data_IF_162651851868
#
_entry.id   IF_162651851868
#
_cell.length_a   1.000
_cell.length_b   1.000
_cell.length_c   1.000
_cell.angle_alpha   90.00
_cell.angle_beta   90.00
_cell.angle_gamma   90.00
#
_symmetry.space_group_name_H-M   'P 1'
#
loop_
_entity.id
_entity.type
_entity.pdbx_description
1 polymer ?
#
# COMPACT_ATOMS: atom_id res chain seq x y z
N UNK A 1 -15.15 -3.77 9.71
CA UNK A 1 -13.89 -4.49 8.84
C UNK A 1 -13.53 -2.67 8.30
N UNK A 2 -12.18 -2.24 8.56
CA UNK A 2 -11.28 -1.41 7.93
C UNK A 2 -11.09 -1.23 6.60
N UNK A 3 -11.60 -1.52 5.88
CA UNK A 3 -11.86 -1.33 3.97
C UNK A 3 -11.74 -0.62 3.47
N UNK A 4 -10.85 -0.28 2.23
CA UNK A 4 -11.04 0.72 1.17
C UNK A 4 -10.09 1.09 0.39
N UNK A 5 -9.82 1.60 -0.95
CA UNK A 5 -8.98 1.88 -1.55
C UNK A 5 -8.02 2.83 -1.61
N UNK A 6 -7.19 2.75 -2.64
CA UNK A 6 -6.34 4.07 -2.81
C UNK A 6 -7.12 5.14 -3.46
N UNK A 7 -6.78 6.51 -2.84
CA UNK A 7 -8.09 7.36 -3.71
C UNK A 7 -6.96 8.84 -4.34
N UNK A 8 -7.56 9.64 -4.92
CA UNK A 8 -7.01 10.81 -5.24
C UNK A 8 -6.74 11.69 -4.23
N UNK A 9 -5.26 12.15 -4.29
CA UNK A 9 -5.24 13.43 -3.36
C UNK A 9 -4.30 14.89 -4.44
N UNK A 10 -5.73 15.91 -4.95
CA UNK A 10 -5.51 16.41 -6.04
C UNK A 10 -6.39 17.76 -5.75
N UNK A 11 -6.42 18.81 -6.57
CA UNK A 11 -6.99 19.87 -6.80
C UNK A 11 -6.59 20.73 -5.73
N UNK A 12 -7.87 21.34 -4.99
CA UNK A 12 -7.87 22.75 -4.17
C UNK A 12 -8.18 21.64 -2.68
N UNK A 13 -9.13 20.51 -3.18
CA UNK A 13 -9.48 19.79 -1.94
C UNK A 13 -9.23 19.38 -1.01
N UNK A 14 -8.14 18.69 -2.00
CA UNK A 14 -6.78 17.78 -1.35
C UNK A 14 -7.49 16.55 -0.30
N UNK A 15 -7.27 16.69 1.01
CA UNK A 15 -7.41 15.57 2.13
C UNK A 15 -9.35 15.64 1.75
N UNK A 16 -9.83 16.63 1.85
CA UNK A 16 -11.29 16.76 1.84
C UNK A 16 -11.91 15.48 0.36
N UNK A 17 -11.36 16.42 -0.35
CA UNK A 17 -11.70 15.43 -1.80
C UNK A 17 -11.33 14.03 -1.96
N UNK A 18 -10.29 13.74 -1.19
CA UNK A 18 -9.69 12.09 -0.99
C UNK A 18 -11.10 11.17 -0.27
N UNK A 19 -11.21 12.13 1.24
CA UNK A 19 -12.11 11.95 2.02
C UNK A 19 -13.77 11.59 1.24
N UNK A 20 -13.73 12.34 0.41
CA UNK A 20 -15.37 12.36 -0.04
C UNK A 20 -15.40 11.44 -1.23
N UNK A 21 -14.41 11.02 -2.05
CA UNK A 21 -13.87 9.70 -2.83
C UNK A 21 -13.90 8.68 -2.46
N UNK A 22 -13.33 8.23 -0.91
CA UNK A 22 -13.52 7.28 -0.50
C UNK A 22 -14.86 6.88 0.29
N UNK A 23 -15.25 8.29 0.81
CA UNK A 23 -17.12 7.25 1.51
C UNK A 23 -18.06 7.31 -0.07
N UNK A 24 -17.45 7.79 -1.05
CA UNK A 24 -18.29 7.13 -2.30
C UNK A 24 -18.29 5.93 -3.04
N UNK A 25 -17.56 5.48 -2.36
CA UNK A 25 -17.03 3.91 -2.34
C UNK A 25 -17.33 3.21 -1.51
N UNK A 26 -18.26 3.64 -0.18
CA UNK A 26 -18.87 2.91 0.91
C UNK A 26 -17.49 2.14 1.99
N UNK A 27 -16.44 3.03 1.33
CA UNK A 27 -15.33 2.84 2.78
C UNK A 27 -15.26 2.97 3.73
N UNK A 28 -14.42 2.61 4.99
CA UNK A 28 -14.04 2.95 5.82
C UNK A 28 -12.67 3.40 6.36
N UNK A 29 -12.00 3.33 6.10
CA UNK A 29 -10.37 3.11 5.51
C UNK A 29 -10.39 3.88 4.08
N UNK A 30 -8.99 4.48 3.90
CA UNK A 30 -8.31 5.05 1.97
C UNK A 30 -6.64 4.86 2.50
N UNK A 31 -6.22 5.04 1.32
CA UNK A 31 -4.54 5.37 1.29
C UNK A 31 -5.10 6.36 -0.08
N UNK A 32 -3.98 7.30 0.18
CA UNK A 32 -3.64 8.65 -0.24
C UNK A 32 -2.04 8.17 -0.77
N UNK A 33 -1.56 9.01 -1.63
CA UNK A 33 -0.61 9.83 -1.67
C UNK A 33 -0.74 11.18 -1.20
N UNK A 34 0.64 11.79 -1.06
CA UNK A 34 0.74 13.63 -0.59
C UNK A 34 0.75 13.98 -1.85
N UNK A 35 0.87 13.54 -3.32
CA UNK A 35 0.54 14.54 -4.46
C UNK A 35 1.06 13.20 -5.21
N UNK A 36 1.02 13.73 -6.95
CA UNK A 36 1.60 12.60 -7.63
C UNK A 36 2.53 11.76 -7.13
N UNK A 37 2.11 10.59 -7.32
CA UNK A 37 3.16 9.30 -7.18
C UNK A 37 4.93 9.08 -7.91
N UNK A 38 4.58 9.39 -9.26
CA UNK A 38 5.75 9.43 -10.29
C UNK A 38 6.45 10.80 -9.95
N UNK A 39 6.08 11.70 -9.68
CA UNK A 39 7.59 12.92 -9.02
C UNK A 39 7.46 13.04 -7.38
N UNK A 40 8.09 14.14 -7.38
CA UNK A 40 8.12 14.69 -6.02
C UNK A 40 7.68 16.42 -5.81
N UNK A 41 6.83 16.53 -6.59
CA UNK A 41 6.21 18.57 -6.60
C UNK A 41 4.68 17.84 -5.46
N UNK A 42 5.20 18.33 -4.38
CA UNK A 42 3.97 18.34 -3.10
C UNK A 42 3.56 19.85 -3.24
N UNK A 43 2.09 19.78 -2.65
CA UNK A 43 1.90 21.17 -1.95
C UNK A 43 2.35 21.55 -0.01
N UNK A 44 2.33 22.35 -0.29
CA UNK A 44 2.58 22.67 1.35
C UNK A 44 1.80 22.42 2.47
N UNK A 45 1.94 21.90 3.49
CA UNK A 45 0.60 21.38 4.93
C UNK A 45 -0.34 22.27 4.64
N UNK A 46 -0.11 23.44 4.67
CA UNK A 46 -1.08 24.55 4.91
C UNK A 46 -2.48 24.66 3.69
N UNK A 47 -1.54 24.01 2.35
CA UNK A 47 -2.96 23.72 1.45
C UNK A 47 -3.75 22.56 1.13
N UNK A 48 -3.20 21.53 2.24
CA UNK A 48 -3.51 20.03 2.04
C UNK A 48 -5.25 19.52 2.63
N UNK A 49 -5.55 21.11 3.08
CA UNK A 49 -6.92 20.89 3.67
C UNK A 49 -7.51 19.70 4.81
N UNK A 50 -6.52 19.95 5.66
CA UNK A 50 -6.40 18.60 6.54
C UNK A 50 -7.79 18.60 7.64
N UNK A 51 -7.48 20.16 7.91
CA UNK A 51 -9.42 20.07 9.23
C UNK A 51 -10.30 19.38 8.48
N UNK A 52 -10.61 20.01 7.41
CA UNK A 52 -11.70 19.81 6.83
C UNK A 52 -12.06 18.49 6.21
N UNK A 53 -11.07 18.26 5.63
CA UNK A 53 -11.11 16.65 5.50
C UNK A 53 -11.20 15.37 6.82
N UNK A 54 -10.41 15.55 8.02
CA UNK A 54 -10.26 15.10 9.19
C UNK A 54 -12.19 15.48 10.08
N UNK A 55 -12.91 16.35 9.50
CA UNK A 55 -14.08 16.60 9.98
C UNK A 55 -14.98 15.53 8.86
N UNK A 56 -14.88 15.66 7.70
CA UNK A 56 -15.71 15.19 6.83
C UNK A 56 -15.34 13.90 7.33
N UNK A 57 -14.52 13.23 7.81
CA UNK A 57 -13.94 11.79 7.88
C UNK A 57 -14.74 11.23 9.28
N UNK A 58 -15.01 12.03 10.34
CA UNK A 58 -15.77 11.54 11.35
C UNK A 58 -17.11 11.83 10.84
N UNK A 59 -17.57 12.24 10.65
CA UNK A 59 -18.90 12.73 9.94
C UNK A 59 -19.05 11.21 9.28
N UNK A 60 -18.55 11.07 8.98
CA UNK A 60 -18.37 9.49 7.44
C UNK A 60 -17.98 8.23 7.75
N UNK A 61 -18.10 8.16 9.66
CA UNK A 61 -17.06 6.93 10.06
C UNK A 61 -15.78 6.25 9.42
N UNK A 62 -15.14 7.04 8.64
CA UNK A 62 -13.72 7.23 7.91
C UNK A 62 -12.82 7.47 8.85
N UNK A 63 -11.89 6.13 9.16
CA UNK A 63 -10.52 6.47 10.41
C UNK A 63 -9.43 5.92 9.60
N UNK A 64 -8.15 5.86 10.19
CA UNK A 64 -7.32 4.80 10.09
C UNK A 64 -6.50 5.27 8.24
N UNK A 65 -6.37 6.65 7.65
CA UNK A 65 -5.53 6.99 6.72
C UNK A 65 -4.23 6.76 6.69
N UNK A 66 -4.07 5.88 5.23
CA UNK A 66 -2.86 5.14 5.39
C UNK A 66 -2.23 6.17 4.27
N UNK A 67 -0.78 7.10 4.32
CA UNK A 67 0.19 7.50 3.55
C UNK A 67 0.99 6.53 2.51
N UNK A 68 1.03 6.69 1.25
CA UNK A 68 1.83 5.89 0.74
C UNK A 68 3.25 6.52 0.35
N UNK A 69 4.16 6.52 0.42
CA UNK A 69 5.48 7.31 -0.14
C UNK A 69 5.53 6.99 -1.40
N UNK A 70 5.55 8.16 -2.52
CA UNK A 70 6.19 7.78 -4.18
C UNK A 70 6.97 6.88 -4.58
N UNK A 71 6.32 5.66 -5.15
CA UNK A 71 7.40 4.73 -6.11
C UNK A 71 8.68 5.40 -6.60
N UNK A 72 8.89 6.62 -6.83
CA UNK A 72 10.14 6.57 -7.37
C UNK A 72 10.99 7.00 -6.32
N UNK A 73 10.81 6.71 -5.11
CA UNK A 73 12.01 6.78 -3.90
C UNK A 73 12.45 5.23 -4.41
N UNK A 74 13.87 5.27 -4.72
CA UNK A 74 15.07 4.04 -4.44
C UNK A 74 15.95 4.19 -3.46
N UNK A 75 15.73 3.78 -2.33
CA UNK A 75 17.02 3.94 -1.06
C UNK A 75 18.12 3.08 -1.69
N UNK A 76 17.64 2.16 -2.03
CA UNK A 76 18.35 0.65 -2.63
C UNK A 76 19.66 1.47 -3.99
N UNK A 77 19.38 2.61 -4.24
CA UNK A 77 20.33 2.65 -5.48
C UNK A 77 21.87 3.25 -4.88
N UNK A 78 22.67 1.91 -4.85
CA UNK A 78 24.03 2.31 -5.02
C UNK A 78 24.60 3.20 -6.02
N UNK A 79 24.10 2.96 -7.53
CA UNK A 79 24.50 3.66 -8.45
C UNK A 79 24.78 4.89 -8.89
N UNK A 80 24.01 5.30 -8.46
CA UNK A 80 23.71 6.97 -8.05
C UNK A 80 23.59 7.71 -6.80
N UNK A 81 24.67 7.36 -6.29
CA UNK A 81 25.24 8.12 -4.76
C UNK A 81 24.27 9.67 -4.54
N UNK A 82 24.75 10.27 -5.41
CA UNK A 82 24.47 11.71 -5.51
C UNK A 82 22.78 11.84 -5.31
N UNK A 83 21.81 10.65 -5.74
CA UNK A 83 20.41 11.15 -5.69
C UNK A 83 20.21 10.45 -3.93
N UNK A 84 20.85 10.10 -3.80
CA UNK A 84 20.66 9.22 -2.18
C UNK A 84 20.27 10.96 -0.86
N UNK A 85 20.83 11.63 -1.01
CA UNK A 85 21.02 12.61 -0.09
C UNK A 85 18.85 13.34 -0.17
N UNK A 86 19.12 13.36 -1.48
CA UNK A 86 17.58 14.03 -1.97
C UNK A 86 16.61 12.90 -1.80
N UNK A 87 16.82 11.70 -1.80
CA UNK A 87 15.40 10.51 -1.69
C UNK A 87 15.80 10.50 -0.05
N UNK A 88 16.98 10.71 1.05
CA UNK A 88 16.69 10.55 2.24
C UNK A 88 15.66 12.03 2.92
N UNK A 89 15.79 13.15 1.83
CA UNK A 89 15.55 14.54 2.48
C UNK A 89 13.98 14.35 2.05
N UNK A 90 13.61 14.12 0.82
CA UNK A 90 12.00 13.72 0.58
C UNK A 90 11.34 12.98 1.14
N UNK A 91 11.77 12.18 1.82
CA UNK A 91 11.00 10.71 2.40
C UNK A 91 10.93 11.25 3.79
N UNK A 92 11.93 11.73 4.86
CA UNK A 92 11.63 12.80 5.95
C UNK A 92 10.67 13.72 5.80
N UNK A 93 10.87 14.87 4.57
CA UNK A 93 9.31 15.56 4.36
C UNK A 93 8.11 14.95 4.47
N UNK A 94 8.01 13.33 3.35
CA UNK A 94 6.92 12.79 3.43
C UNK A 94 6.37 12.25 4.91
N UNK A 95 7.54 11.96 5.65
CA UNK A 95 7.20 11.59 7.32
C UNK A 95 5.98 12.41 7.82
N UNK A 96 6.79 13.60 7.85
CA UNK A 96 6.61 15.23 8.11
C UNK A 96 5.08 15.38 7.36
N UNK A 97 4.68 15.12 6.45
CA UNK A 97 3.71 15.58 5.70
C UNK A 97 2.40 14.55 6.15
N UNK A 98 2.86 13.26 6.11
CA UNK A 98 2.23 11.83 6.64
C UNK A 98 1.75 11.99 8.01
N UNK A 99 2.09 12.99 8.81
CA UNK A 99 1.72 13.11 10.42
C UNK A 99 1.34 14.21 10.33
N UNK A 100 0.92 15.21 9.63
CA UNK A 100 0.27 16.47 9.56
C UNK A 100 -0.85 15.81 8.88
N UNK A 101 -0.93 15.09 8.56
CA UNK A 101 -2.65 14.16 7.87
C UNK A 101 -3.20 13.09 8.61
N UNK A 102 -2.28 12.93 9.88
CA UNK A 102 -2.52 12.76 11.02
C UNK A 102 -2.86 10.93 10.70
N UNK A 103 -1.92 10.46 10.22
CA UNK A 103 -1.70 9.24 9.13
C UNK A 103 -0.99 8.42 10.54
N UNK A 104 -0.96 7.17 10.40
CA UNK A 104 -0.26 6.14 11.77
C UNK A 104 1.22 5.29 10.62
N UNK A 105 0.25 4.95 9.83
CA UNK A 105 1.54 3.71 8.54
C UNK A 105 1.65 4.89 7.15
N UNK A 106 2.97 4.91 7.03
CA UNK A 106 3.35 5.15 5.36
C UNK A 106 4.25 4.17 5.00
N UNK A 107 3.14 3.53 3.89
CA UNK A 107 3.37 2.59 2.72
C UNK A 107 4.62 3.23 2.46
N UNK A 108 5.75 2.32 1.88
CA UNK A 108 7.03 2.24 1.55
C UNK A 108 7.79 0.90 0.70
N UNK A 109 8.12 1.27 -0.84
CA UNK A 109 8.88 0.10 -1.63
C UNK A 109 9.94 0.56 -0.75
N UNK A 110 10.70 -0.60 -0.61
CA UNK A 110 12.01 -0.26 0.19
C UNK A 110 12.66 -0.02 -1.01
N UNK A 111 13.02 -0.41 -2.08
CA UNK A 111 14.25 -0.03 -3.05
C UNK A 111 14.10 -1.21 -3.84
N UNK A 112 14.91 -1.05 -5.28
CA UNK A 112 15.41 -1.85 -6.27
C UNK A 112 16.89 -1.86 -6.42
N UNK A 113 17.54 -2.85 -6.44
CA UNK A 113 19.19 -2.73 -6.32
C UNK A 113 20.14 -2.46 -7.57
N UNK A 114 18.96 -2.05 -8.57
CA UNK A 114 19.73 -1.59 -10.35
C UNK A 114 20.66 -2.40 -10.55
N UNK A 115 21.03 -3.93 -10.34
CA UNK A 115 22.32 -4.23 -10.64
C UNK A 115 23.37 -4.10 -9.75
N UNK A 116 23.19 -3.82 -8.49
CA UNK A 116 24.11 -4.11 -7.57
C UNK A 116 24.10 -5.28 -6.45
N UNK A 117 23.16 -5.94 -6.96
CA UNK A 117 22.59 -6.91 -5.96
C UNK A 117 22.20 -6.82 -4.29
N UNK A 118 21.16 -7.65 -4.36
CA UNK A 118 20.08 -7.26 -3.24
C UNK A 118 20.73 -6.82 -1.73
N UNK A 119 22.14 -7.56 -1.59
CA UNK A 119 23.11 -7.30 -0.01
C UNK A 119 23.09 -5.84 -0.01
N UNK A 120 23.90 -5.10 -1.03
CA UNK A 120 24.16 -3.79 -1.29
C UNK A 120 23.39 -2.86 -0.97
N UNK A 121 21.98 -3.60 -1.96
CA UNK A 121 20.67 -2.24 -1.69
C UNK A 121 20.29 -2.29 -0.65
N UNK A 122 19.96 -3.54 0.53
CA UNK A 122 19.43 -3.61 1.60
C UNK A 122 20.09 -2.64 2.53
N UNK A 123 21.74 -3.26 2.41
CA UNK A 123 22.80 -2.06 3.29
C UNK A 123 22.49 -0.59 2.70
N UNK A 124 22.10 0.06 1.94
CA UNK A 124 22.01 1.31 1.44
C UNK A 124 20.76 1.60 2.13
N UNK A 125 19.54 1.05 2.25
CA UNK A 125 17.88 1.10 3.22
C UNK A 125 17.93 1.20 4.24
N UNK A 126 19.00 -0.11 4.48
CA UNK A 126 19.40 0.53 6.20
C UNK A 126 20.32 1.92 6.57
N UNK A 127 21.29 2.53 5.82
CA UNK A 127 21.95 3.55 6.13
C UNK A 127 20.30 5.05 5.60
N UNK A 128 19.34 4.93 4.91
CA UNK A 128 18.25 5.82 4.65
C UNK A 128 17.18 5.86 5.44
N UNK A 129 17.23 4.91 5.95
CA UNK A 129 16.19 4.67 6.82
C UNK A 129 16.58 5.42 8.32
N UNK A 130 17.57 5.07 8.78
CA UNK A 130 18.64 5.74 9.60
C UNK A 130 19.00 7.17 9.58
N UNK A 131 19.00 7.76 8.69
CA UNK A 131 18.76 9.06 8.33
C UNK A 131 17.43 10.03 8.16
N UNK A 132 16.48 9.09 7.91
CA UNK A 132 15.20 9.18 7.79
C UNK A 132 14.42 9.42 9.28
N UNK A 133 14.76 8.13 9.96
CA UNK A 133 13.76 7.78 10.96
C UNK A 133 14.48 8.88 11.92
N UNK A 134 13.27 9.25 13.23
CA UNK A 134 13.29 9.97 14.22
C UNK A 134 12.92 9.16 15.42
N UNK A 135 13.34 9.44 16.44
CA UNK A 135 12.69 8.56 17.69
C UNK A 135 11.41 9.33 18.20
N UNK A 136 11.52 10.40 17.68
CA UNK A 136 10.23 11.19 18.38
C UNK A 136 8.84 11.55 17.33
N UNK A 137 8.70 10.60 15.95
CA UNK A 137 7.85 10.66 15.31
C UNK A 137 6.97 9.68 15.92
N UNK A 138 5.80 10.04 15.20
CA UNK A 138 4.42 8.57 15.67
C UNK A 138 4.30 8.11 14.41
N UNK A 139 4.51 7.92 13.20
CA UNK A 139 4.38 7.43 11.84
C UNK A 139 5.29 6.36 12.05
N UNK A 140 5.08 5.33 11.35
CA UNK A 140 6.09 3.83 11.12
C UNK A 140 6.32 3.85 10.19
N UNK A 141 6.90 3.92 9.28
CA UNK A 141 7.83 3.23 8.03
C UNK A 141 6.99 1.81 7.94
N UNK A 142 5.80 1.93 6.74
CA UNK A 142 5.31 0.29 6.47
C UNK A 142 6.01 -0.21 5.27
N UNK A 143 6.75 -0.76 5.55
CA UNK A 143 8.21 -1.89 4.49
C UNK A 143 7.23 -2.46 3.75
N UNK A 144 6.71 -2.30 2.57
CA UNK A 144 5.38 -3.37 2.02
C UNK A 144 6.92 -4.23 1.45
N UNK A 145 5.70 -5.59 1.47
CA UNK A 145 6.39 -7.09 0.63
C UNK A 145 6.33 -6.45 -0.75
N UNK A 146 7.47 -6.73 -1.52
CA UNK A 146 7.35 -6.57 -3.19
C UNK A 146 7.21 -7.65 -4.09
N UNK A 147 6.84 -7.79 -5.06
CA UNK A 147 6.83 -8.58 -6.04
C UNK A 147 8.33 -9.57 -6.57
N UNK A 148 9.27 -9.00 -6.54
CA UNK A 148 10.53 -9.28 -6.87
C UNK A 148 10.53 -8.95 -8.30
N UNK A 149 10.07 -8.48 -9.04
CA UNK A 149 10.28 -7.69 -10.06
C UNK A 149 11.15 -7.06 -10.26
N UNK A 150 12.20 -7.39 -11.78
CA UNK A 150 13.13 -6.69 -11.69
C UNK A 150 14.74 -6.55 -10.83
N UNK A 151 14.76 -5.44 -10.29
CA UNK A 151 15.84 -5.90 -9.61
C UNK A 151 15.34 -5.06 -7.68
N UNK A 152 14.12 -4.90 -7.81
CA UNK A 152 13.15 -4.85 -6.31
C UNK A 152 13.66 -6.07 -5.53
N UNK A 153 13.59 -5.18 -3.82
CA UNK A 153 14.19 -6.11 -2.78
C UNK A 153 12.80 -5.86 -2.28
N UNK A 154 12.83 -7.18 -0.54
CA UNK A 154 12.12 -7.01 0.29
C UNK A 154 11.27 -8.33 -0.38
N UNK A 155 11.28 -8.85 -1.26
CA UNK A 155 10.64 -9.74 -2.29
C UNK A 155 10.51 -10.85 -0.84
N UNK A 156 11.47 -10.99 0.07
CA UNK A 156 11.40 -12.11 1.28
C UNK A 156 11.01 -11.57 2.24
N UNK A 157 10.70 -12.23 3.34
CA UNK A 157 10.09 -11.64 4.91
C UNK A 157 11.69 -11.19 5.31
N UNK A 158 13.28 -12.37 4.99
CA UNK A 158 13.74 -12.65 5.51
C UNK A 158 14.86 -10.83 5.30
N UNK A 159 14.27 -10.98 3.81
CA UNK A 159 15.09 -9.24 3.83
C UNK A 159 14.22 -8.17 4.26
N UNK A 160 13.48 -7.99 4.39
CA UNK A 160 12.95 -6.92 5.09
C UNK A 160 12.68 -7.31 6.98
N UNK A 161 13.08 -8.52 7.63
CA UNK A 161 13.39 -8.53 8.71
C UNK A 161 14.87 -8.35 8.76
N UNK A 162 15.69 -8.19 7.59
CA UNK A 162 16.89 -7.49 7.72
C UNK A 162 17.41 -6.29 7.68
N UNK A 163 16.12 -5.45 6.85
CA UNK A 163 15.90 -4.07 6.96
C UNK A 163 15.48 -3.58 8.67
N UNK A 164 14.75 -4.31 9.16
CA UNK A 164 14.24 -3.85 10.27
C UNK A 164 15.36 -3.89 10.88
N UNK A 165 15.95 -4.97 11.54
CA UNK A 165 17.04 -5.38 12.35
C UNK A 165 18.12 -4.31 12.67
N UNK A 166 18.59 -3.93 11.17
CA UNK A 166 19.57 -2.93 11.01
C UNK A 166 19.18 -1.49 11.55
N UNK A 167 17.65 -0.96 11.19
CA UNK A 167 17.67 0.00 11.82
C UNK A 167 17.17 0.63 13.32
N UNK A 168 17.91 1.44 13.43
CA UNK A 168 18.47 2.10 14.65
C UNK A 168 16.89 1.99 15.57
N UNK A 169 15.91 2.87 15.13
CA UNK A 169 14.65 3.27 15.74
C UNK A 169 13.83 1.89 15.04
N UNK A 170 13.87 0.80 14.85
CA UNK A 170 12.59 -0.33 14.30
C UNK A 170 11.63 -0.31 15.05
N UNK A 171 11.37 0.34 15.95
CA UNK A 171 9.52 0.36 16.53
C UNK A 171 8.81 1.43 15.46
N UNK A 172 9.78 2.23 14.95
CA UNK A 172 9.02 3.22 13.84
C UNK A 172 9.21 2.50 12.64
N UNK A 173 9.49 0.69 12.47
CA UNK A 173 9.36 0.04 10.66
C UNK A 173 8.16 -0.74 11.19
N UNK A 174 7.28 -0.69 10.86
CA UNK A 174 5.93 -1.81 10.03
C UNK A 174 6.06 -2.37 8.88
N UNK A 175 4.85 -2.98 8.39
CA UNK A 175 4.83 -3.50 7.06
C UNK A 175 3.57 -3.60 6.67
N UNK A 176 3.73 -3.74 5.04
CA UNK A 176 2.44 -3.51 4.70
C UNK A 176 2.59 -4.94 3.78
N UNK A 177 1.51 -5.65 3.90
CA UNK A 177 1.60 -6.86 3.04
C UNK A 177 0.59 -6.73 2.49
N UNK A 178 1.27 -6.59 0.73
CA UNK A 178 0.85 -6.65 -0.67
C UNK A 178 -0.12 -8.12 -0.82
N UNK A 179 -1.14 -8.71 -1.42
CA UNK A 179 -1.11 -9.86 -1.58
C UNK A 179 -0.83 -10.25 -3.18
N UNK A 180 -0.82 -9.14 -4.07
CA UNK A 180 -0.37 -9.38 -5.66
C UNK A 180 1.13 -9.88 -5.39
N UNK A 181 2.01 -9.10 -4.63
CA UNK A 181 3.06 -8.94 -4.45
C UNK A 181 3.91 -10.26 -3.79
N UNK A 182 3.26 -10.96 -2.25
CA UNK A 182 3.34 -12.01 -2.04
C UNK A 182 3.25 -13.51 -2.86
N UNK A 183 2.33 -12.99 -3.23
CA UNK A 183 2.25 -14.39 -4.52
C UNK A 183 2.69 -14.60 -5.37
N UNK A 184 3.23 -13.30 -5.96
CA UNK A 184 4.00 -13.27 -7.54
C UNK A 184 5.52 -12.98 -6.64
N UNK A 185 6.01 -12.74 -5.61
CA UNK A 185 7.22 -13.25 -5.16
C UNK A 185 7.17 -14.92 -4.64
N UNK A 186 6.20 -15.63 -4.76
CA UNK A 186 5.99 -17.17 -4.76
C UNK A 186 5.26 -17.99 -3.21
N UNK A 187 4.41 -17.13 -2.64
CA UNK A 187 4.14 -17.40 -1.47
C UNK A 187 2.29 -17.80 -1.94
N UNK A 188 2.19 -19.18 -1.24
CA UNK A 188 0.74 -19.56 -1.32
C UNK A 188 -0.16 -18.82 -0.66
N UNK A 189 -0.20 -17.97 -1.26
CA UNK A 189 -1.59 -16.84 -1.07
C UNK A 189 -2.85 -17.60 -1.14
N UNK A 190 -3.14 -17.98 -2.29
CA UNK A 190 -4.17 -18.58 -2.27
C UNK A 190 -4.64 -20.05 -1.40
N UNK A 191 -4.04 -20.86 -1.74
CA UNK A 191 -4.08 -22.27 -0.80
C UNK A 191 -3.62 -22.48 0.38
N UNK A 192 -2.78 -21.70 0.79
CA UNK A 192 -2.26 -21.83 2.36
C UNK A 192 -1.72 -20.21 2.85
N UNK A 193 -2.91 -19.82 2.65
CA UNK A 193 -2.58 -18.05 3.44
C UNK A 193 -2.32 -18.21 5.22
N UNK A 194 -2.75 -18.96 6.02
CA UNK A 194 -2.46 -19.52 7.26
C UNK A 194 -0.82 -19.27 7.23
N UNK A 195 -0.42 -20.54 6.10
CA UNK A 195 0.83 -20.98 6.41
C UNK A 195 1.87 -19.84 5.96
N UNK A 196 1.59 -18.65 4.82
CA UNK A 196 2.01 -17.75 4.90
C UNK A 196 2.16 -16.81 6.06
N UNK A 197 1.40 -16.47 6.41
CA UNK A 197 1.19 -15.33 8.10
C UNK A 197 1.92 -16.32 9.06
N UNK A 198 1.71 -17.25 9.51
CA UNK A 198 2.55 -17.86 10.14
C UNK A 198 4.48 -18.02 9.81
N UNK A 199 4.49 -17.90 8.76
CA UNK A 199 6.10 -17.90 8.09
C UNK A 199 6.29 -16.58 8.64
N UNK A 200 5.25 -15.45 8.17
CA UNK A 200 5.46 -13.89 8.29
C UNK A 200 5.91 -13.91 9.95
N UNK A 201 4.99 -14.06 10.48
CA UNK A 201 4.98 -14.20 12.06
C UNK A 201 6.44 -14.49 12.75
N UNK A 202 6.72 -15.44 12.19
CA UNK A 202 8.00 -16.05 13.15
C UNK A 202 9.46 -15.33 12.50
N UNK A 203 9.22 -15.13 11.01
CA UNK A 203 10.67 -14.05 11.11
C UNK A 203 10.23 -12.34 11.35
N UNK A 204 9.10 -12.33 11.04
CA UNK A 204 8.71 -10.68 10.95
C UNK A 204 8.18 -10.08 12.24
N UNK A 205 7.30 -10.91 12.56
CA UNK A 205 6.54 -10.83 13.80
C UNK A 205 5.14 -9.74 13.18
N UNK A 206 4.29 -10.83 13.48
CA UNK A 206 2.95 -10.10 13.49
C UNK A 206 2.40 -9.02 13.73
N UNK A 207 2.70 -8.38 14.91
CA UNK A 207 2.67 -7.07 15.49
C UNK A 207 3.07 -6.11 14.70
N UNK A 208 3.70 -6.15 13.32
CA UNK A 208 4.28 -5.58 12.60
C UNK A 208 4.02 -5.08 11.21
N UNK A 209 2.15 -6.70 11.15
CA UNK A 209 1.75 -5.92 9.62
C UNK A 209 1.02 -4.89 10.44
N UNK A 210 1.13 -3.95 9.72
CA UNK A 210 -0.07 -2.39 10.18
C UNK A 210 -0.47 -2.40 8.94
N UNK A 211 -0.60 -3.10 7.44
CA UNK A 211 -1.64 -2.36 6.38
C UNK A 211 -1.83 -3.90 5.56
N UNK A 212 -2.74 -3.91 4.80
CA UNK A 212 -2.48 -5.29 3.83
C UNK A 212 -3.28 -4.21 2.60
N UNK A 213 -2.48 -4.60 1.86
CA UNK A 213 -3.11 -4.24 0.43
C UNK A 213 -3.56 -5.46 -0.29
N UNK A 214 -5.14 -5.29 -0.71
CA UNK A 214 -5.98 -6.53 -1.29
C UNK A 214 -5.81 -5.94 -2.73
N UNK A 215 -5.19 -7.02 -3.35
CA UNK A 215 -5.02 -6.91 -5.12
C UNK A 215 -5.16 -8.15 -5.32
N UNK A 216 -5.67 -8.90 -6.51
CA UNK A 216 -5.68 -10.42 -7.21
C UNK A 216 -4.17 -10.08 -7.98
N UNK A 217 -4.04 -10.69 -8.83
CA UNK A 217 -2.67 -10.88 -9.38
C UNK A 217 -3.04 -11.30 -10.63
N UNK A 218 -2.59 -10.65 -11.95
CA UNK A 218 -2.71 -11.56 -13.57
C UNK A 218 -1.98 -12.39 -13.40
N UNK A 219 -1.24 -12.82 -12.40
CA UNK A 219 -0.18 -14.01 -13.06
C UNK A 219 0.14 -15.00 -11.80
N UNK A 220 -0.16 -15.80 -12.62
CA UNK A 220 0.66 -17.39 -11.51
C UNK A 220 1.59 -16.78 -10.67
N UNK A 221 1.74 -17.79 -9.09
CA UNK A 221 2.49 -17.58 -8.18
C UNK A 221 3.63 -17.52 -8.61
N UNK A 222 4.88 -16.83 -7.98
CA UNK A 222 5.93 -16.77 -8.25
C UNK A 222 6.57 -16.38 -9.58
N UNK A 223 5.53 -15.34 -10.59
CA UNK A 223 5.77 -14.43 -11.44
C UNK A 223 6.42 -13.56 -12.10
N UNK A 224 6.67 -13.10 -10.26
CA UNK A 224 7.15 -11.72 -10.26
C UNK A 224 7.40 -10.59 -11.87
N UNK A 225 6.05 -10.20 -11.32
CA UNK A 225 5.32 -9.27 -12.81
C UNK A 225 4.43 -7.82 -11.91
N UNK A 226 4.09 -8.00 -10.76
CA UNK A 226 3.42 -7.05 -9.53
C UNK A 226 2.70 -6.38 -11.80
N UNK A 227 1.37 -7.02 -11.46
CA UNK A 227 0.63 -6.93 -11.77
C UNK A 227 -1.23 -7.10 -11.33
N UNK A 228 -1.58 -6.19 -11.00
CA UNK A 228 -2.80 -6.21 -10.24
C UNK A 228 -3.81 -6.70 -10.99
N UNK A 229 -4.99 -7.31 -10.40
CA UNK A 229 -6.03 -7.76 -11.03
C UNK A 229 -7.54 -7.15 -10.00
N UNK A 230 -8.68 -7.18 -11.09
CA UNK A 230 -9.94 -6.84 -10.05
C UNK A 230 -10.46 -8.21 -9.08
N UNK A 231 -10.65 -8.21 -7.50
CA UNK A 231 -11.11 -8.87 -7.16
C UNK A 231 -11.54 -9.64 -7.65
N UNK A 232 -11.07 -11.66 -7.54
CA UNK A 232 -11.48 -12.57 -7.47
C UNK A 232 -10.99 -12.80 -10.00
N UNK A 233 -10.85 -12.11 -10.69
CA UNK A 233 -10.58 -11.75 -11.26
C UNK A 233 -9.39 -12.77 -11.77
N UNK A 234 -8.10 -12.49 -11.06
CA UNK A 234 -7.17 -13.14 -11.43
C UNK A 234 -7.16 -14.30 -10.79
N UNK A 235 -5.53 -14.75 -10.41
CA UNK A 235 -5.40 -16.47 -10.63
C UNK A 235 -5.01 -16.68 -8.93
N UNK A 236 -5.23 -15.47 -7.51
CA UNK A 236 -5.54 -15.34 -6.44
C UNK A 236 -6.96 -16.04 -6.32
N UNK A 237 -8.10 -15.28 -6.67
CA UNK A 237 -9.11 -15.68 -6.89
C UNK A 237 -10.11 -15.08 -5.68
N UNK A 238 -11.30 -15.22 -5.55
CA UNK A 238 -12.01 -14.16 -4.43
C UNK A 238 -12.13 -14.65 -2.94
N UNK A 239 -12.36 -16.35 -3.31
CA UNK A 239 -12.33 -16.91 -1.79
C UNK A 239 -11.03 -16.49 -1.32
N UNK A 240 -9.83 -16.83 -1.35
CA UNK A 240 -8.81 -16.57 -0.90
C UNK A 240 -8.76 -14.92 -0.30
N UNK A 241 -8.85 -13.99 -1.05
CA UNK A 241 -8.88 -12.95 -0.97
C UNK A 241 -9.77 -12.49 0.04
N UNK A 242 -11.01 -12.92 -0.26
CA UNK A 242 -12.37 -12.76 1.01
C UNK A 242 -11.44 -13.49 2.17
N UNK A 243 -10.79 -14.31 2.39
CA UNK A 243 -10.57 -15.17 3.36
C UNK A 243 -9.54 -14.13 4.04
N UNK A 244 -8.39 -13.69 3.36
CA UNK A 244 -7.60 -12.56 3.93
C UNK A 244 -8.23 -11.45 4.75
N UNK A 245 -9.35 -10.69 3.77
CA UNK A 245 -10.17 -9.50 4.38
C UNK A 245 -10.73 -9.64 5.73
N UNK A 246 -11.22 -11.12 5.51
CA UNK A 246 -12.27 -11.15 7.13
C UNK A 246 -10.91 -11.92 8.02
N UNK A 247 -9.80 -12.78 8.15
CA UNK A 247 -8.97 -13.36 8.79
C UNK A 247 -8.99 -12.57 10.25
N UNK A 248 -9.30 -13.26 10.52
CA UNK A 248 -9.44 -13.00 12.67
C UNK A 248 -7.95 -12.04 13.38
N UNK A 249 -7.01 -12.71 12.79
CA UNK A 249 -5.44 -12.01 12.91
C UNK A 249 -5.80 -10.70 12.49
N UNK A 250 -6.21 -10.54 11.29
CA UNK A 250 -6.49 -8.76 10.34
C UNK A 250 -7.15 -7.85 10.86
N UNK A 251 -8.04 -8.24 11.56
CA UNK A 251 -9.78 -7.66 12.45
C UNK A 251 -9.10 -6.16 12.05
N UNK A 252 -8.18 -5.56 13.00
CA UNK A 252 -8.12 -4.03 13.20
C UNK A 252 -6.85 -3.53 12.05
N UNK A 253 -6.20 -4.09 11.19
CA UNK A 253 -6.23 -3.79 9.83
C UNK A 253 -6.28 -3.49 8.84
N UNK A 254 -5.77 -1.92 8.80
CA UNK A 254 -6.61 -1.49 7.29
C UNK A 254 -6.22 -2.36 5.76
N UNK A 255 -7.43 -2.57 5.50
CA UNK A 255 -7.40 -3.47 3.68
C UNK A 255 -7.69 -2.32 2.72
N UNK A 256 -6.79 -2.01 2.07
CA UNK A 256 -6.48 -1.16 1.14
C UNK A 256 -6.44 -1.97 -0.48
N UNK A 257 -7.44 -1.47 -1.00
CA UNK A 257 -7.02 -2.49 -2.42
C UNK A 257 -6.11 -1.00 -3.21
N UNK A 258 -5.45 -1.51 -4.20
CA UNK A 258 -5.02 -0.80 -5.25
C UNK A 258 -5.48 -1.57 -6.54
N UNK A 259 -6.29 -2.33 -7.22
CA UNK A 259 -6.84 -3.14 -8.10
C UNK A 259 -7.06 -1.90 -9.76
N UNK A 260 -7.35 -2.17 -10.50
CA UNK A 260 -6.72 -1.61 -11.67
C UNK A 260 -8.47 -0.90 -12.13
N UNK A 261 -8.58 0.40 -12.93
CA UNK A 261 -9.81 0.84 -13.02
C UNK A 261 -10.36 -0.25 -14.18
N UNK A 262 -11.94 0.10 -14.24
CA UNK A 262 -12.19 -1.32 -15.39
C UNK A 262 -12.85 -0.35 -16.53
N UNK A 263 -12.55 -0.51 -17.69
CA UNK A 263 -13.35 -0.22 -19.10
C UNK A 263 -12.34 -0.71 -20.35
N UNK A 264 -12.71 -0.04 -21.20
CA UNK A 264 -12.26 -0.95 -22.60
C UNK A 264 -11.09 0.45 -23.25
N UNK A 265 -10.65 1.16 -22.71
CA UNK A 265 -9.65 1.42 -22.86
C UNK A 265 -9.38 2.71 -21.76
N UNK A 266 -8.48 3.41 -22.01
CA UNK A 266 -7.37 4.31 -21.34
C UNK A 266 -7.88 6.01 -21.13
N UNK A 267 -9.18 6.07 -21.97
CA UNK A 267 -9.82 7.10 -21.91
C UNK A 267 -11.27 6.94 -21.28
N UNK A 268 -12.07 5.68 -21.20
CA UNK A 268 -13.05 5.14 -20.47
C UNK A 268 -12.72 4.22 -19.38
N UNK A 269 -12.79 4.61 -18.41
CA UNK A 269 -12.30 3.68 -17.04
C UNK A 269 -13.01 3.95 -15.99
N UNK A 270 -13.19 3.28 -15.62
CA UNK A 270 -13.85 3.83 -13.89
C UNK A 270 -13.31 3.01 -12.95
N UNK A 271 -13.61 3.20 -11.54
CA UNK A 271 -12.91 2.76 -10.00
C UNK A 271 -13.90 1.43 -10.06
N UNK A 272 -13.64 0.42 -9.35
CA UNK A 272 -14.28 -0.61 -9.55
C UNK A 272 -14.23 -0.73 -7.74
N UNK A 273 -13.96 0.73 -6.59
CA UNK A 273 -13.79 -0.17 -5.26
C UNK A 273 -14.85 -0.02 -4.32
N UNK A 274 -16.07 0.75 -4.96
CA UNK A 274 -17.52 0.70 -4.39
C UNK A 274 -18.16 -0.56 -4.86
N UNK A 275 -17.98 -1.56 -5.93
CA UNK A 275 -18.38 -2.66 -6.19
C UNK A 275 -17.02 -4.03 -5.62
N UNK A 276 -16.07 -3.70 -5.05
CA UNK A 276 -15.28 -4.78 -4.75
C UNK A 276 -15.27 -5.08 -3.49
N UNK A 277 -15.33 -3.77 -2.69
CA UNK A 277 -16.13 -3.67 -1.58
C UNK A 277 -17.40 -4.32 -0.92
N UNK A 278 -18.51 -3.99 -1.57
CA UNK A 278 -19.53 -4.41 -1.81
C UNK A 278 -19.67 -6.07 -1.73
N UNK A 279 -18.65 -7.06 -2.73
CA UNK A 279 -18.85 -7.80 -2.84
C UNK A 279 -18.26 -8.83 -1.18
N UNK A 280 -16.93 -8.32 -1.20
CA UNK A 280 -16.59 -8.46 0.72
C UNK A 280 -17.30 -8.72 1.55
N UNK A 281 -18.15 -7.20 1.46
CA UNK A 281 -19.38 -7.48 2.62
C UNK A 281 -20.30 -8.07 2.35
N UNK A 282 -20.83 -8.59 1.39
CA UNK A 282 -21.30 -9.79 0.89
C UNK A 282 -20.84 -11.21 0.75
N UNK A 283 -19.57 -10.92 0.95
CA UNK A 283 -18.87 -12.47 1.15
C UNK A 283 -19.06 -12.69 -0.36
N UNK A 284 -20.05 -12.03 -1.44
CA UNK A 284 -20.12 -12.96 -2.75
C UNK A 284 -19.17 -12.76 -3.66
N UNK A 285 -18.61 -13.37 -4.73
CA UNK A 285 -17.79 -13.12 -6.28
C UNK A 285 -19.19 -13.01 -6.63
N UNK A 286 -19.19 -11.52 -7.28
CA UNK A 286 -20.35 -11.03 -8.58
C UNK A 286 -19.20 -11.19 -9.74
N UNK A 287 -19.36 -12.15 -10.62
CA UNK A 287 -18.81 -12.53 -12.15
C UNK A 287 -19.19 -11.03 -13.24
N UNK A 288 -20.11 -10.81 -13.02
CA UNK A 288 -20.75 -9.35 -13.65
C UNK A 288 -19.94 -7.78 -12.88
N UNK A 289 -19.23 -8.52 -12.32
CA UNK A 289 -18.56 -6.64 -11.61
C UNK A 289 -18.09 -5.47 -12.58
N UNK A 290 -17.49 -6.17 -13.18
CA UNK A 290 -16.72 -5.25 -14.31
C UNK A 290 -18.31 -4.67 -15.33
N UNK A 291 -18.78 -5.18 -15.67
CA UNK A 291 -19.99 -5.17 -16.72
C UNK A 291 -20.58 -3.68 -16.05
N UNK A 292 -21.18 -4.14 -14.54
CA UNK A 292 -21.68 -3.12 -13.39
C UNK A 292 -21.30 -2.23 -13.56
N UNK A 293 -19.72 -2.00 -13.21
CA UNK A 293 -18.68 -0.55 -12.99
C UNK A 293 -18.72 -0.19 -14.27
N UNK A 294 -19.02 -0.32 -15.30
CA UNK A 294 -18.66 0.32 -16.63
C UNK A 294 -20.60 0.83 -17.36
N UNK A 295 -21.41 0.02 -16.77
CA UNK A 295 -22.37 0.69 -17.00
C UNK A 295 -22.97 1.93 -16.06
N UNK A 296 -22.09 1.90 -14.78
CA UNK A 296 -22.83 2.45 -13.65
C UNK A 296 -21.78 3.86 -14.19
N UNK A 297 -20.63 3.76 -14.91
CA UNK A 297 -19.57 4.80 -14.88
C UNK A 297 -18.71 4.73 -13.40
N UNK A 298 -18.47 3.48 -12.68
CA UNK A 298 -18.23 3.60 -11.16
C UNK A 298 -18.97 4.11 -10.19
N UNK A 299 -19.83 4.65 -10.35
CA UNK A 299 -21.40 5.42 -9.21
C UNK A 299 -22.00 4.01 -8.91
N UNK A 300 -21.61 3.84 -7.09
CA UNK A 300 -21.82 2.87 -5.98
C UNK A 300 -23.68 3.22 -5.74
#
# INVERSE_FOLDING_TARGET
>A
MLIGSHVGMKGKDMLLGSAEEAASYGASTFMIYTGAPQNTRRKSISEMNIEAGHEFMRNHNLSNIVVHAPYIINLGNTKKPENFVFAVDFLRAEVERAEALGARQMTFHPGAHVGAGAEAAIANIIKGLNEVITPDQKLQIAIETMSGKGTEVGKTFEEIAQMISGVTYNEKLSVTFDTCHTNDAGYNVREDFDGVLNQFDKIIGLDRLKVVHVNDSKNEMGAHKDRHENIGFGTIGFDALNYIVHHEALVDVPKIMETPYVGPDKKNQYAPYGFEIKMFEEQTFDPQMQEKVFAQKGKW
#
